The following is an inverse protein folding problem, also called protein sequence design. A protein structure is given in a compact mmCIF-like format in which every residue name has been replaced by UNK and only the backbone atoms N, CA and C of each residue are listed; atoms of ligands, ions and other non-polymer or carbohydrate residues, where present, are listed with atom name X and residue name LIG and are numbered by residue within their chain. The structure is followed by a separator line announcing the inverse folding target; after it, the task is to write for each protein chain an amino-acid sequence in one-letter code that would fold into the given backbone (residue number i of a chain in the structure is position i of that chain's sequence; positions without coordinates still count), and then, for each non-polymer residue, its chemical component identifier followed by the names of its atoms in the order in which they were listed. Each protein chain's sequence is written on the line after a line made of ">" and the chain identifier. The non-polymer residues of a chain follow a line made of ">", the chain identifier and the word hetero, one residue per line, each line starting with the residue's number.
data_IF_557134632818
#
_entry.id   IF_557134632818
#
_cell.length_a   1.000
_cell.length_b   1.000
_cell.length_c   1.000
_cell.angle_alpha   90.00
_cell.angle_beta   90.00
_cell.angle_gamma   90.00
#
_symmetry.space_group_name_H-M   'P 1'
#
loop_
_entity.id
_entity.type
_entity.pdbx_description
1 polymer ?
#
# COMPACT_ATOMS: atom_id res chain seq x y z
N UNK A 1 1.24 7.41 -9.86
CA UNK A 1 1.16 8.47 -8.55
C UNK A 1 -0.58 8.13 -7.94
N UNK A 2 -1.34 8.95 -8.80
CA UNK A 2 -2.83 9.37 -8.21
C UNK A 2 -3.41 7.53 -7.88
N UNK A 3 -3.59 6.93 -9.37
CA UNK A 3 -3.46 5.75 -9.36
C UNK A 3 -2.92 4.58 -8.64
N UNK A 4 -2.16 4.72 -8.21
CA UNK A 4 -1.29 3.98 -7.51
C UNK A 4 -1.57 3.87 -6.39
N UNK A 5 -1.25 5.23 -5.32
CA UNK A 5 -2.19 5.70 -4.28
C UNK A 5 -3.45 5.10 -3.71
N UNK A 6 -4.01 5.03 -4.96
CA UNK A 6 -5.62 4.64 -4.77
C UNK A 6 -5.43 3.05 -4.43
N UNK A 7 -4.78 2.21 -5.47
CA UNK A 7 -4.88 0.69 -5.70
C UNK A 7 -4.24 0.47 -3.89
N UNK A 8 -3.26 1.20 -3.05
CA UNK A 8 -2.72 0.74 -1.85
C UNK A 8 -3.87 1.16 -1.00
N UNK A 9 -4.55 1.83 -0.93
CA UNK A 9 -5.55 2.61 -0.37
C UNK A 9 -6.78 1.39 -0.48
N UNK A 10 -7.12 0.91 -1.33
CA UNK A 10 -8.14 0.03 -1.56
C UNK A 10 -7.58 -1.47 -1.10
N UNK A 11 -6.48 -1.70 -1.04
CA UNK A 11 -6.10 -2.44 -0.89
C UNK A 11 -5.95 -2.85 0.75
N UNK A 12 -5.20 -1.70 1.62
CA UNK A 12 -5.47 -1.26 3.03
C UNK A 12 -6.85 -1.73 3.69
N UNK A 13 -7.69 -1.26 2.72
CA UNK A 13 -9.38 -1.41 2.97
C UNK A 13 -9.49 -3.11 3.96
N UNK A 14 -9.03 -3.69 3.26
CA UNK A 14 -9.18 -5.27 3.33
C UNK A 14 -8.55 -5.53 4.70
N UNK A 15 -7.77 -4.87 5.46
CA UNK A 15 -6.49 -4.94 6.45
C UNK A 15 -7.33 -4.27 7.55
N UNK A 16 -8.23 -3.14 7.80
CA UNK A 16 -8.58 -1.69 8.79
C UNK A 16 -9.17 -2.65 9.67
N UNK A 17 -9.94 -3.76 9.58
CA UNK A 17 -10.97 -4.75 10.63
C UNK A 17 -9.82 -5.71 11.77
N UNK A 18 -9.02 -5.47 11.77
CA UNK A 18 -7.46 -6.59 11.94
C UNK A 18 -7.04 -6.06 13.32
N UNK A 19 -7.04 -6.73 14.76
CA UNK A 19 -6.69 -5.98 15.62
C UNK A 19 -5.04 -5.60 15.57
N UNK A 20 -4.97 -4.71 14.58
CA UNK A 20 -3.44 -3.89 14.49
C UNK A 20 -4.07 -2.50 13.59
N UNK A 21 -3.59 -1.47 14.89
CA UNK A 21 -3.93 -0.24 14.49
C UNK A 21 -3.19 0.36 13.15
N UNK A 22 -1.88 -0.33 12.48
CA UNK A 22 -0.92 -0.08 11.88
C UNK A 22 -1.86 0.09 10.44
N UNK A 23 -2.42 -0.63 9.76
CA UNK A 23 -3.41 -0.25 8.27
C UNK A 23 -4.27 1.06 8.55
N UNK A 24 -4.72 0.92 9.54
CA UNK A 24 -5.45 2.23 9.86
C UNK A 24 -4.94 3.88 9.56
N UNK A 25 -3.51 3.41 11.10
CA UNK A 25 -2.23 4.75 10.60
C UNK A 25 -2.07 5.45 9.05
N UNK A 26 -1.66 3.92 8.18
CA UNK A 26 -1.16 4.15 6.88
C UNK A 26 -1.81 5.16 5.94
N UNK A 27 -3.34 4.26 6.14
CA UNK A 27 -4.58 4.47 5.43
C UNK A 27 -5.11 5.92 5.72
N UNK A 28 -5.25 6.75 6.94
CA UNK A 28 -5.04 7.63 7.50
C UNK A 28 -4.28 8.67 6.69
N UNK A 29 -2.70 8.53 6.56
CA UNK A 29 -2.08 9.12 6.09
C UNK A 29 -2.08 9.33 4.78
N UNK A 30 -2.50 8.24 3.96
CA UNK A 30 -2.94 8.60 2.81
C UNK A 30 -4.34 9.61 2.09
N UNK A 31 -4.62 9.76 3.11
CA UNK A 31 -6.08 10.80 3.12
C UNK A 31 -5.62 12.27 3.63
N UNK A 32 -4.81 11.97 4.73
CA UNK A 32 -4.37 13.57 4.90
C UNK A 32 -3.53 14.86 4.34
N UNK A 33 -2.81 13.89 3.41
CA UNK A 33 -1.86 14.34 2.47
C UNK A 33 -1.84 13.95 1.04
N UNK A 34 -1.65 14.91 0.21
CA UNK A 34 -1.68 14.43 -1.12
C UNK A 34 -0.43 14.55 -1.55
N UNK A 35 0.47 13.19 -1.38
CA UNK A 35 1.76 12.59 -1.62
C UNK A 35 1.95 12.97 -3.52
N UNK A 36 3.25 13.35 -3.34
CA UNK A 36 3.72 13.59 -4.99
C UNK A 36 3.87 12.13 -5.54
N UNK A 37 4.34 11.33 -4.88
CA UNK A 37 4.27 9.72 -5.48
C UNK A 37 4.65 8.76 -4.29
N UNK A 38 5.11 7.59 -4.85
CA UNK A 38 4.72 6.45 -3.52
C UNK A 38 6.14 6.78 -3.05
N UNK A 39 7.43 6.62 -3.52
CA UNK A 39 8.69 7.42 -2.84
C UNK A 39 8.56 8.75 -1.59
N UNK A 40 7.34 9.47 -1.88
CA UNK A 40 7.16 10.89 -1.01
C UNK A 40 6.56 10.00 0.57
N UNK A 41 5.27 9.33 -0.26
CA UNK A 41 4.63 7.95 0.70
C UNK A 41 5.47 7.74 1.69
N UNK A 42 6.32 6.63 1.03
CA UNK A 42 7.02 5.81 1.61
C UNK A 42 7.99 6.42 2.69
N UNK A 43 8.63 7.53 2.34
CA UNK A 43 9.33 8.20 3.32
C UNK A 43 8.68 8.57 4.65
N UNK A 44 7.17 8.88 4.37
CA UNK A 44 6.56 9.03 5.93
C UNK A 44 6.22 8.06 6.22
N UNK A 45 6.80 6.97 6.07
CA UNK A 45 6.02 6.11 7.11
C UNK A 45 6.83 5.63 8.03
N UNK A 46 6.90 5.25 9.17
CA UNK A 46 7.12 4.31 10.04
C UNK A 46 8.17 3.11 10.06
N UNK A 47 8.78 3.03 10.79
CA UNK A 47 9.49 1.62 10.09
C UNK A 47 8.22 0.35 10.68
N UNK A 48 7.63 0.65 11.57
CA UNK A 48 6.42 -0.84 11.51
C UNK A 48 5.83 -0.58 10.38
N UNK A 49 5.13 0.78 10.16
CA UNK A 49 4.46 0.81 8.60
C UNK A 49 5.06 0.41 7.87
N UNK A 50 6.50 0.16 7.33
CA UNK A 50 6.84 0.14 6.08
C UNK A 50 7.36 -1.63 6.33
N UNK A 51 7.23 -1.69 7.42
CA UNK A 51 7.17 -3.47 7.82
C UNK A 51 6.24 -4.10 7.67
N UNK A 52 4.80 -3.49 7.71
CA UNK A 52 3.42 -4.06 7.54
C UNK A 52 3.38 -3.79 6.41
N UNK A 53 3.30 -3.13 5.34
CA UNK A 53 3.84 -3.11 4.26
C UNK A 53 4.17 -3.76 3.27
N UNK A 54 5.32 -4.26 3.04
CA UNK A 54 6.62 -5.04 2.82
C UNK A 54 5.71 -6.92 3.21
N UNK A 55 5.14 -6.75 4.70
CA UNK A 55 4.52 -8.16 4.25
C UNK A 55 3.21 -8.16 3.52
N UNK A 56 2.44 -7.32 3.61
CA UNK A 56 1.09 -7.51 3.00
C UNK A 56 1.03 -7.42 1.37
N UNK A 57 1.74 -6.46 0.99
CA UNK A 57 2.39 -6.12 -0.82
C UNK A 57 2.35 -7.51 -1.78
N UNK A 58 3.43 -8.03 -1.10
CA UNK A 58 3.19 -9.33 -1.91
C UNK A 58 2.57 -10.69 -2.19
N UNK A 59 1.51 -10.84 -1.13
CA UNK A 59 0.07 -11.23 -1.41
C UNK A 59 -0.50 -10.57 -1.85
N UNK A 60 -0.77 -9.27 -1.73
CA UNK A 60 -1.85 -8.26 -2.83
C UNK A 60 -1.79 -8.62 -4.06
N UNK A 61 -0.03 -8.51 -4.28
CA UNK A 61 0.34 -8.41 -5.98
C UNK A 61 -0.09 -9.77 -6.52
N UNK A 62 0.53 -11.00 -5.98
CA UNK A 62 -0.02 -12.02 -6.18
C UNK A 62 -1.67 -12.18 -6.42
N UNK A 63 -2.32 -12.04 -5.39
CA UNK A 63 -3.48 -12.18 -5.32
C UNK A 63 -4.41 -11.45 -6.65
N UNK A 64 -3.91 -9.82 -6.68
CA UNK A 64 -4.45 -9.31 -8.34
C UNK A 64 -3.41 -10.13 -9.70
N UNK A 65 -2.30 -10.87 -9.44
CA UNK A 65 -2.16 -11.68 -10.78
C UNK A 65 -3.11 -12.66 -11.20
N UNK A 66 -2.99 -13.46 -9.70
CA UNK A 66 -4.11 -14.26 -10.16
C UNK A 66 -5.75 -14.43 -10.63
N UNK A 67 -6.36 -13.21 -10.20
CA UNK A 67 -7.33 -12.24 -10.73
C UNK A 67 -7.35 -11.97 -12.28
N UNK A 68 -6.33 -11.78 -12.91
CA UNK A 68 -5.63 -11.26 -14.20
C UNK A 68 -5.83 -9.55 -13.80
N UNK A 69 -5.64 -9.06 -12.73
CA UNK A 69 -5.96 -7.79 -12.73
C UNK A 69 -4.27 -7.30 -12.85
N UNK A 70 -4.10 -7.21 -13.84
CA UNK A 70 -2.43 -6.80 -13.94
C UNK A 70 -2.14 -5.22 -13.97
N UNK A 71 -2.96 -4.33 -13.88
CA UNK A 71 -3.07 -2.91 -13.44
C UNK A 71 -2.51 -3.15 -11.91
N UNK A 72 -3.54 -3.29 -11.21
CA UNK A 72 -3.65 -3.88 -9.34
C UNK A 72 -2.39 -4.06 -9.10
N UNK A 73 -1.55 -5.84 -10.16
CA UNK A 73 -0.78 -5.81 -9.90
C UNK A 73 0.36 -4.59 -9.74
N UNK A 74 0.84 -4.62 -10.92
CA UNK A 74 1.88 -3.30 -11.59
C UNK A 74 1.37 -1.93 -10.35
N UNK A 75 0.84 -1.68 -9.98
CA UNK A 75 0.56 -0.63 -8.91
C UNK A 75 1.18 -0.78 -7.93
N UNK A 76 0.46 -1.91 -7.21
CA UNK A 76 0.99 -2.24 -6.22
C UNK A 76 2.23 -3.12 -5.87
N UNK A 77 3.25 -3.10 -6.84
CA UNK A 77 4.43 -3.61 -7.01
C UNK A 77 5.43 -2.33 -6.83
N UNK A 78 4.45 -0.45 -7.76
CA UNK A 78 5.71 -0.25 -7.79
C UNK A 78 6.04 0.59 -6.12
N UNK A 79 4.76 0.48 -5.38
CA UNK A 79 4.86 0.81 -3.94
C UNK A 79 6.34 0.00 -3.37
N UNK A 80 5.64 -1.42 -3.17
CA UNK A 80 6.62 -2.49 -2.86
C UNK A 80 7.89 -2.12 -3.27
N UNK A 81 8.37 -1.83 -4.58
CA UNK A 81 9.54 -1.15 -5.03
C UNK A 81 10.24 -0.33 -4.11
N UNK A 82 9.84 0.46 -3.29
CA UNK A 82 9.99 1.76 -2.94
C UNK A 82 10.20 1.48 -1.13
N UNK A 83 10.00 0.18 -1.26
CA UNK A 83 10.49 -0.43 0.39
C UNK A 83 11.66 -0.91 0.28
N UNK A 84 12.33 -1.39 -0.28
CA UNK A 84 13.02 -2.28 -0.41
C UNK A 84 14.68 -1.57 -0.96
#
# INVERSE_FOLDING_TARGET
>A
METTLAYLREALSNYLDYHNDIPSHIYHKLLEKPYANEEEFVRHLSQKEAAFLNHILPHEIHYAMNEQDMKRAHQLNEVYEQLL
#
